data_IF_015701428422
#
_entry.id   IF_015701428422
#
_cell.length_a   1.000
_cell.length_b   1.000
_cell.length_c   1.000
_cell.angle_alpha   90.00
_cell.angle_beta   90.00
_cell.angle_gamma   90.00
#
_symmetry.space_group_name_H-M   'P 1'
#
loop_
_entity.id
_entity.type
_entity.pdbx_description
1 polymer ?
#
# COMPACT_ATOMS: atom_id res chain seq x y z
N UNK A 1 8.75 2.81 28.49
CA UNK A 1 7.70 3.81 27.85
C UNK A 1 7.13 2.96 27.12
N UNK A 2 5.90 2.62 27.45
CA UNK A 2 5.34 1.45 26.32
C UNK A 2 4.09 2.23 25.80
N UNK A 3 4.03 1.78 24.37
CA UNK A 3 3.31 2.01 23.59
C UNK A 3 1.87 2.42 24.25
N UNK A 4 1.37 1.83 25.09
CA UNK A 4 0.11 1.38 26.37
C UNK A 4 0.12 3.30 26.65
N UNK A 5 1.53 3.55 27.32
CA UNK A 5 0.98 4.51 28.16
C UNK A 5 0.98 6.17 27.46
N UNK A 6 1.12 5.92 26.03
CA UNK A 6 1.20 7.22 24.87
C UNK A 6 -0.23 6.69 24.31
N UNK A 7 -0.29 5.74 24.21
CA UNK A 7 -2.16 5.56 23.61
C UNK A 7 -3.21 5.80 24.68
N UNK A 8 -2.68 5.78 26.01
CA UNK A 8 -3.61 6.28 27.14
C UNK A 8 -4.40 7.65 27.16
N UNK A 9 -2.59 8.62 27.23
CA UNK A 9 -2.79 9.48 26.99
C UNK A 9 -3.33 10.32 25.94
N UNK A 10 -3.50 9.80 24.26
CA UNK A 10 -3.98 10.51 23.67
C UNK A 10 -5.15 10.05 23.61
N UNK A 11 -5.58 8.98 24.24
CA UNK A 11 -7.30 8.76 24.38
C UNK A 11 -8.12 9.92 25.29
N UNK A 12 -7.19 10.54 26.48
CA UNK A 12 -7.68 11.21 27.09
C UNK A 12 -8.42 12.81 26.62
N UNK A 13 -7.49 13.14 25.19
CA UNK A 13 -8.40 13.71 24.10
C UNK A 13 -9.55 13.40 23.46
N UNK A 14 -10.30 14.31 24.22
CA UNK A 14 -12.19 14.02 23.27
C UNK A 14 -12.03 13.82 21.66
N UNK A 15 -10.84 14.60 21.11
CA UNK A 15 -11.00 14.62 19.63
C UNK A 15 -10.13 13.56 19.04
N UNK A 16 -9.82 12.74 19.89
CA UNK A 16 -8.69 11.73 19.43
C UNK A 16 -9.81 10.12 19.66
N UNK A 17 -10.82 10.72 20.84
CA UNK A 17 -11.66 9.62 21.26
C UNK A 17 -12.67 9.24 20.13
N UNK A 18 -12.99 10.05 19.82
CA UNK A 18 -14.01 10.42 18.52
C UNK A 18 -13.46 9.81 17.10
N UNK A 19 -12.31 9.76 17.40
CA UNK A 19 -11.65 9.14 15.69
C UNK A 19 -11.16 7.70 15.79
N UNK A 20 -11.16 7.24 17.10
CA UNK A 20 -10.50 6.36 17.33
C UNK A 20 -11.47 5.28 17.25
N UNK A 21 -12.42 5.42 16.82
CA UNK A 21 -13.32 4.74 16.19
C UNK A 21 -13.48 4.21 14.44
N UNK A 22 -13.02 5.34 13.75
CA UNK A 22 -12.48 5.40 12.61
C UNK A 22 -11.36 4.56 12.22
N UNK A 23 -11.89 3.37 10.93
CA UNK A 23 -10.76 2.72 10.30
C UNK A 23 -10.20 3.30 9.07
N UNK A 24 -9.11 2.62 8.96
CA UNK A 24 -8.32 3.07 7.94
C UNK A 24 -8.64 3.05 6.44
N UNK A 25 -7.92 3.11 5.39
CA UNK A 25 -8.95 2.46 4.15
C UNK A 25 -8.32 0.85 3.99
N UNK A 26 -8.06 0.01 4.35
CA UNK A 26 -8.68 -1.35 4.92
C UNK A 26 -8.83 -1.24 5.66
N UNK A 27 -10.26 -1.08 6.31
CA UNK A 27 -10.72 -1.09 7.37
C UNK A 27 -10.22 -1.51 8.49
N UNK A 28 -9.18 -1.14 8.92
CA UNK A 28 -8.48 -1.29 10.52
C UNK A 28 -8.73 -0.31 11.58
N UNK A 29 -9.41 -0.84 12.18
CA UNK A 29 -9.22 -0.22 13.55
C UNK A 29 -8.26 -0.10 14.08
N UNK A 30 -7.79 1.05 15.54
CA UNK A 30 -6.94 0.66 16.29
C UNK A 30 -7.09 -0.66 17.13
N UNK A 31 -7.92 -1.15 17.26
CA UNK A 31 -8.12 -2.99 18.31
C UNK A 31 -7.63 -3.76 16.95
N UNK A 32 -7.89 -3.57 15.95
CA UNK A 32 -7.25 -4.34 14.79
C UNK A 32 -5.47 -4.35 15.11
N UNK A 33 -4.98 -3.17 15.24
CA UNK A 33 -3.48 -2.85 14.95
C UNK A 33 -2.86 -3.13 16.62
N UNK A 34 -3.94 -3.18 17.83
CA UNK A 34 -3.29 -3.42 18.80
C UNK A 34 -3.06 -5.10 19.03
N UNK A 35 -4.01 -5.84 18.43
CA UNK A 35 -4.87 -7.25 18.37
C UNK A 35 -2.92 -8.36 17.69
N UNK A 36 -3.04 -6.88 16.16
CA UNK A 36 -2.17 -7.64 15.77
C UNK A 36 -1.01 -7.14 16.18
N UNK A 37 -0.39 -6.03 17.17
CA UNK A 37 0.93 -6.22 17.55
C UNK A 37 1.17 -7.02 18.77
N UNK A 38 -0.12 -7.71 19.18
CA UNK A 38 0.50 -8.56 20.42
C UNK A 38 0.62 -7.61 21.51
N UNK A 39 0.06 -6.44 21.85
CA UNK A 39 0.20 -5.49 22.85
C UNK A 39 -1.06 -5.53 23.43
N UNK A 40 -0.86 -6.76 24.38
CA UNK A 40 -2.09 -7.28 25.22
C UNK A 40 -2.10 -5.71 26.55
N UNK A 41 -1.23 -4.86 27.03
CA UNK A 41 -1.73 -3.49 27.37
C UNK A 41 -2.34 -2.58 26.81
N UNK A 42 -2.22 -3.00 25.40
CA UNK A 42 -2.67 -1.54 25.12
C UNK A 42 -4.92 -2.02 24.40
N UNK A 43 -4.84 -3.32 24.21
CA UNK A 43 -5.64 -4.16 23.78
C UNK A 43 -6.57 -3.75 25.24
N UNK A 44 -6.26 -4.07 26.36
CA UNK A 44 -6.75 -3.68 27.27
C UNK A 44 -7.08 -2.65 27.94
N UNK A 45 -5.75 -1.13 27.35
CA UNK A 45 -6.37 0.05 27.37
C UNK A 45 -7.59 0.47 27.15
N UNK A 46 -7.44 -0.11 25.63
CA UNK A 46 -8.96 0.18 24.64
C UNK A 46 -9.90 -0.08 24.76
N UNK A 47 -10.02 -1.29 25.31
CA UNK A 47 -11.69 -2.02 25.80
C UNK A 47 -12.32 -1.15 27.39
N UNK A 48 -11.09 -0.79 28.28
CA UNK A 48 -11.90 -0.40 29.54
C UNK A 48 -11.63 1.28 29.21
N UNK A 49 -11.53 1.59 28.35
CA UNK A 49 -11.96 2.73 27.96
C UNK A 49 -12.57 3.33 27.06
N UNK A 50 -13.59 2.07 27.16
CA UNK A 50 -15.32 1.89 25.97
C UNK A 50 -15.09 2.95 24.90
N UNK A 51 -14.20 3.38 24.35
CA UNK A 51 -13.89 4.05 23.08
C UNK A 51 -14.05 3.59 21.76
N UNK A 52 -14.30 2.06 21.92
CA UNK A 52 -15.14 1.45 20.68
C UNK A 52 -16.28 1.01 21.11
N UNK A 53 -17.36 1.40 20.86
CA UNK A 53 -18.58 1.11 21.36
C UNK A 53 -19.26 -0.14 20.55
N UNK A 54 -19.20 -0.60 19.95
CA UNK A 54 -18.98 -2.05 19.16
C UNK A 54 -17.86 -2.51 18.22
N UNK A 55 -17.29 -2.93 19.07
CA UNK A 55 -15.90 -3.71 18.39
C UNK A 55 -15.87 -5.21 17.54
N UNK A 56 -17.58 -6.07 17.42
CA UNK A 56 -17.63 -6.71 16.57
C UNK A 56 -18.60 -6.22 15.36
N UNK A 57 -18.93 -4.81 15.45
CA UNK A 57 -19.32 -4.08 13.95
C UNK A 57 -18.16 -3.58 13.18
N UNK A 58 -17.04 -3.37 13.54
CA UNK A 58 -15.58 -3.40 13.14
C UNK A 58 -14.87 -4.21 12.00
N UNK A 59 -15.15 -4.64 10.99
CA UNK A 59 -14.41 -5.25 10.15
C UNK A 59 -13.33 -4.95 9.45
N UNK A 60 -12.21 -5.71 8.94
CA UNK A 60 -10.83 -5.33 8.10
C UNK A 60 -11.76 -5.91 6.41
N UNK A 61 -10.73 -5.13 5.62
CA UNK A 61 -11.20 -5.79 4.25
C UNK A 61 -11.16 -7.49 3.65
N UNK A 62 -11.24 -7.93 5.01
CA UNK A 62 -11.25 -9.39 4.64
C UNK A 62 -12.69 -9.69 5.57
N UNK A 63 -13.47 -9.02 6.27
CA UNK A 63 -14.76 -8.98 6.95
C UNK A 63 -14.28 -9.69 8.07
N UNK A 64 -13.04 -9.31 8.81
CA UNK A 64 -12.82 -10.14 9.94
C UNK A 64 -12.61 -8.90 11.18
N UNK A 65 -13.06 -9.37 12.16
CA UNK A 65 -13.25 -8.61 13.51
C UNK A 65 -11.80 -8.59 13.97
N UNK A 66 -11.25 -7.35 15.10
CA UNK A 66 -10.22 -7.86 15.94
C UNK A 66 -10.07 -8.94 16.55
N UNK A 67 -11.13 -9.36 17.09
CA UNK A 67 -11.03 -10.66 17.94
C UNK A 67 -11.08 -12.00 16.98
N UNK A 68 -11.28 -12.61 16.01
CA UNK A 68 -11.27 -13.22 14.91
C UNK A 68 -9.74 -13.21 14.65
N UNK A 69 -8.99 -11.90 14.60
CA UNK A 69 -7.28 -12.15 14.65
C UNK A 69 -7.00 -12.35 15.56
N UNK A 70 -7.20 -12.03 17.18
CA UNK A 70 -6.62 -12.86 17.50
C UNK A 70 -6.73 -14.77 17.77
N UNK A 71 -7.28 -15.30 17.32
CA UNK A 71 -7.45 -17.05 16.97
C UNK A 71 -6.53 -17.47 15.75
N UNK A 72 -6.38 -16.22 15.21
CA UNK A 72 -5.53 -16.57 13.94
C UNK A 72 -3.54 -16.90 14.74
N UNK A 73 -3.54 -17.84 14.70
CA UNK A 73 -2.21 -18.22 15.47
C UNK A 73 -0.54 -17.75 14.30
N UNK A 74 0.03 -17.21 14.70
CA UNK A 74 0.98 -16.56 13.61
C UNK A 74 1.96 -17.69 12.85
N UNK A 75 1.21 -18.80 13.14
CA UNK A 75 2.31 -20.42 12.87
C UNK A 75 0.98 -20.87 11.99
N UNK A 76 -0.28 -20.21 12.07
CA UNK A 76 -1.56 -20.69 10.94
C UNK A 76 -0.95 -20.11 9.77
N UNK A 77 -1.06 -20.88 8.49
CA UNK A 77 -1.29 -20.78 7.20
C UNK A 77 -2.02 -19.64 6.71
N UNK A 78 -3.01 -20.13 7.67
CA UNK A 78 -4.54 -18.78 7.67
C UNK A 78 -3.85 -17.28 8.40
N UNK A 79 -2.94 -17.41 8.95
CA UNK A 79 -2.66 -16.06 9.25
C UNK A 79 -1.43 -15.49 8.34
N UNK A 80 -0.78 -16.46 8.13
CA UNK A 80 0.11 -15.93 6.91
C UNK A 80 -0.87 -15.62 5.31
N UNK A 81 -1.65 -16.43 5.25
CA UNK A 81 -2.35 -16.06 3.99
C UNK A 81 -3.15 -14.83 4.47
N UNK A 82 -3.99 -14.58 5.61
CA UNK A 82 -4.65 -12.98 5.21
C UNK A 82 -3.71 -12.04 6.23
N UNK A 83 -2.73 -11.72 6.73
CA UNK A 83 -1.78 -10.94 6.48
C UNK A 83 -1.00 -10.58 5.14
N UNK A 84 -0.63 -11.32 4.37
CA UNK A 84 -0.58 -11.11 3.27
C UNK A 84 -1.32 -10.86 2.35
N UNK A 85 -2.69 -10.93 2.67
CA UNK A 85 -3.77 -10.16 1.70
C UNK A 85 -3.90 -9.08 2.25
N UNK A 86 -3.78 -8.76 3.37
CA UNK A 86 -4.28 -7.83 4.66
C UNK A 86 -3.01 -6.60 4.10
N UNK A 87 -1.53 -7.02 3.92
CA UNK A 87 -0.84 -6.10 3.38
C UNK A 87 -0.70 -5.76 1.77
N UNK A 88 -1.22 -6.96 1.41
CA UNK A 88 -1.24 -7.28 -0.50
C UNK A 88 -2.55 -6.44 -1.52
N UNK A 89 -3.30 -5.57 -0.42
CA UNK A 89 -4.15 -4.74 -1.22
C UNK A 89 -3.79 -3.12 -0.97
N UNK A 90 -2.66 -3.04 0.05
CA UNK A 90 -2.39 -1.58 -0.42
C UNK A 90 -1.53 -1.49 -1.37
N UNK A 91 -2.39 -1.76 -2.76
CA UNK A 91 -2.17 -1.48 -4.00
C UNK A 91 -1.93 -0.10 -4.43
N UNK A 92 -2.45 1.09 -4.11
CA UNK A 92 -2.30 2.09 -3.88
C UNK A 92 -0.68 2.81 -4.08
N UNK A 93 0.13 2.11 -2.99
CA UNK A 93 1.31 2.85 -2.59
C UNK A 93 2.27 1.90 -2.94
N UNK A 94 2.47 0.05 -2.72
CA UNK A 94 3.31 -0.95 -2.89
C UNK A 94 3.61 -1.01 -4.34
N UNK A 95 2.68 -1.14 -4.98
CA UNK A 95 2.46 -1.89 -6.19
C UNK A 95 3.02 -1.34 -6.96
N UNK A 96 2.58 0.09 -7.13
CA UNK A 96 2.89 1.04 -7.96
C UNK A 96 4.74 1.34 -7.57
N UNK A 97 5.23 1.26 -6.17
CA UNK A 97 6.49 1.46 -6.06
C UNK A 97 7.69 0.39 -6.44
N UNK A 98 7.36 -1.09 -6.21
CA UNK A 98 7.50 -2.58 -6.69
C UNK A 98 8.08 -2.23 -8.07
N UNK A 99 7.16 -1.59 -9.02
CA UNK A 99 7.26 -1.51 -10.57
C UNK A 99 8.03 -0.99 -10.84
N UNK A 100 8.26 0.34 -10.12
CA UNK A 100 9.06 1.82 -10.36
C UNK A 100 10.55 1.23 -9.95
N UNK A 101 10.44 0.32 -8.66
CA UNK A 101 11.99 0.29 -8.11
C UNK A 101 12.75 -0.78 -8.93
N UNK A 102 12.13 -1.49 -9.66
CA UNK A 102 12.54 -2.74 -10.58
C UNK A 102 13.12 -1.52 -11.75
N UNK A 103 12.46 -0.55 -12.12
CA UNK A 103 12.71 0.09 -13.35
C UNK A 103 13.96 0.63 -13.12
N UNK A 104 14.25 1.99 -11.91
CA UNK A 104 14.81 2.26 -11.44
C UNK A 104 16.06 1.22 -10.97
N UNK A 105 16.16 0.08 -11.12
CA UNK A 105 17.47 -0.92 -10.74
C UNK A 105 17.91 -1.32 -12.13
N UNK A 106 17.10 -1.55 -13.38
CA UNK A 106 17.48 -1.95 -14.26
C UNK A 106 17.00 -3.77 -14.08
N UNK A 107 16.12 -4.22 -13.16
CA UNK A 107 16.17 -5.71 -13.27
C UNK A 107 14.50 -6.49 -13.85
N UNK A 108 15.00 -6.42 -15.41
CA UNK A 108 14.13 -7.28 -15.80
C UNK A 108 13.67 -8.72 -15.05
N UNK A 109 13.94 -9.45 -14.39
CA UNK A 109 13.35 -10.50 -13.58
C UNK A 109 12.74 -10.07 -13.08
N UNK A 110 12.77 -9.09 -11.84
CA UNK A 110 11.96 -8.63 -11.44
C UNK A 110 10.16 -7.71 -11.77
N UNK A 111 11.11 -7.16 -12.82
CA UNK A 111 9.78 -6.65 -13.23
C UNK A 111 8.63 -7.53 -14.00
N UNK A 112 9.20 -8.82 -14.51
CA UNK A 112 8.63 -10.15 -15.10
C UNK A 112 7.74 -10.74 -14.13
N UNK A 113 8.67 -11.07 -13.15
CA UNK A 113 7.88 -11.10 -11.45
C UNK A 113 6.84 -10.43 -11.26
N UNK A 114 6.86 -9.60 -10.97
CA UNK A 114 5.73 -8.51 -10.49
C UNK A 114 4.74 -8.37 -11.52
N UNK A 115 4.77 -8.51 -12.66
CA UNK A 115 3.63 -8.74 -13.12
C UNK A 115 3.08 -10.04 -13.66
N UNK A 116 3.74 -11.13 -13.31
CA UNK A 116 3.07 -12.44 -13.57
C UNK A 116 2.42 -11.98 -11.67
N UNK A 117 2.91 -11.31 -10.59
CA UNK A 117 1.95 -11.56 -9.04
C UNK A 117 0.43 -10.41 -9.55
N UNK A 118 0.44 -10.07 -10.87
CA UNK A 118 -0.84 -9.34 -11.17
C UNK A 118 -0.32 -7.58 -10.19
N UNK A 119 0.38 -7.25 -10.86
CA UNK A 119 0.55 -5.87 -10.74
C UNK A 119 0.20 -5.26 -11.87
N UNK A 120 -0.38 -3.97 -11.76
CA UNK A 120 -0.60 -3.06 -12.69
C UNK A 120 0.75 -2.70 -13.27
N UNK A 121 1.15 -2.72 -14.56
CA UNK A 121 1.87 -2.19 -15.44
C UNK A 121 1.72 -0.57 -15.76
N UNK A 122 0.75 -0.05 -15.71
CA UNK A 122 -0.25 1.07 -16.14
C UNK A 122 -0.12 1.99 -14.71
N UNK A 123 0.28 1.23 -13.33
CA UNK A 123 0.02 1.69 -11.92
C UNK A 123 0.91 2.94 -11.72
N UNK A 124 -0.36 3.94 -11.47
CA UNK A 124 0.68 4.86 -11.04
C UNK A 124 0.42 6.00 -9.77
N UNK A 125 1.17 6.47 -9.45
CA UNK A 125 1.69 7.10 -7.99
C UNK A 125 0.50 8.87 -7.91
N UNK A 126 0.60 9.12 -6.83
CA UNK A 126 -0.11 10.20 -6.63
C UNK A 126 0.10 11.90 -7.41
N UNK A 127 1.09 11.65 -8.38
CA UNK A 127 1.38 12.43 -9.76
C UNK A 127 1.20 11.75 -11.01
N UNK A 128 0.07 10.77 -11.29
CA UNK A 128 0.09 10.05 -12.38
C UNK A 128 1.63 9.58 -13.02
N UNK A 129 2.50 9.63 -12.47
CA UNK A 129 3.45 9.01 -12.63
C UNK A 129 3.83 7.52 -12.96
N UNK A 130 3.91 6.57 -13.95
CA UNK A 130 3.85 5.45 -14.20
C UNK A 130 5.43 4.93 -14.32
N UNK A 131 5.46 3.24 -13.95
CA UNK A 131 6.95 3.09 -14.32
C UNK A 131 7.33 3.72 -15.79
N UNK A 132 6.50 3.19 -16.85
CA UNK A 132 6.91 4.01 -18.42
C UNK A 132 7.74 5.45 -18.01
N UNK A 133 6.88 6.12 -17.69
CA UNK A 133 7.66 7.65 -16.94
C UNK A 133 9.34 7.71 -16.56
N UNK A 134 9.44 6.68 -15.68
CA UNK A 134 10.59 6.61 -14.85
C UNK A 134 11.64 6.32 -16.05
N UNK A 135 11.09 5.04 -16.73
CA UNK A 135 12.60 4.52 -17.62
C UNK A 135 12.89 5.62 -18.70
N UNK A 136 11.70 6.35 -19.02
CA UNK A 136 11.74 7.26 -19.98
C UNK A 136 12.23 8.85 -19.69
N UNK A 137 12.74 9.07 -18.22
CA UNK A 137 13.04 9.86 -17.50
C UNK A 137 14.60 9.73 -17.31
N UNK A 138 14.89 8.42 -17.12
CA UNK A 138 16.15 7.96 -16.70
C UNK A 138 17.10 7.35 -17.97
N UNK A 139 16.38 8.09 -19.02
CA UNK A 139 16.67 7.08 -20.99
C UNK A 139 17.32 5.91 -20.86
N UNK A 140 16.49 5.05 -20.09
CA UNK A 140 16.40 3.97 -20.34
C UNK A 140 16.17 3.18 -21.36
N UNK A 141 16.45 2.80 -22.30
CA UNK A 141 15.64 2.60 -23.58
C UNK A 141 15.65 1.43 -23.66
N UNK A 142 16.07 0.00 -22.90
CA UNK A 142 15.58 -1.52 -22.90
C UNK A 142 14.97 -1.39 -21.95
N UNK A 143 14.23 -0.53 -21.14
CA UNK A 143 13.28 -0.81 -20.38
C UNK A 143 11.89 -0.08 -20.36
N UNK A 144 12.02 0.78 -21.88
CA UNK A 144 11.08 1.17 -22.17
C UNK A 144 10.37 0.43 -23.13
N UNK A 145 11.35 -0.08 -24.13
CA UNK A 145 11.13 -1.22 -24.63
C UNK A 145 10.53 -2.58 -24.12
N UNK A 146 10.57 -3.01 -22.91
CA UNK A 146 10.43 -4.00 -22.08
C UNK A 146 8.94 -3.36 -21.89
N UNK A 147 8.71 -2.39 -20.92
CA UNK A 147 7.76 -2.10 -20.38
C UNK A 147 6.48 -1.83 -21.47
N UNK A 148 6.57 -1.59 -22.73
CA UNK A 148 5.87 -1.31 -24.17
C UNK A 148 5.38 -3.12 -24.50
N UNK A 149 6.23 -3.84 -24.50
CA UNK A 149 5.91 -5.42 -25.02
C UNK A 149 5.68 -5.89 -23.71
N UNK A 150 5.16 -4.77 -22.28
CA UNK A 150 4.54 -5.73 -21.25
C UNK A 150 3.12 -5.04 -21.51
N UNK A 151 2.66 -4.13 -22.23
CA UNK A 151 1.58 -3.55 -22.73
C UNK A 151 1.61 -2.02 -21.48
N UNK A 152 2.49 -1.48 -21.33
CA UNK A 152 2.68 -0.09 -20.99
C UNK A 152 1.68 1.02 -21.83
N UNK A 153 0.70 1.38 -21.15
CA UNK A 153 0.32 2.77 -22.11
C UNK A 153 0.97 4.07 -22.12
N UNK A 154 1.71 4.62 -23.33
CA UNK A 154 2.48 5.44 -23.41
C UNK A 154 1.45 6.62 -23.70
N UNK A 155 0.58 6.68 -23.29
CA UNK A 155 -0.41 7.94 -23.67
C UNK A 155 -0.34 8.17 -21.82
N UNK A 156 -0.22 7.62 -20.90
CA UNK A 156 -0.55 8.24 -19.36
C UNK A 156 0.81 8.67 -19.25
N UNK A 157 0.28 10.69 -19.03
CA UNK A 157 1.24 11.41 -18.49
C UNK A 157 1.08 11.57 -17.15
N UNK A 158 2.41 12.00 -16.69
CA UNK A 158 2.12 12.88 -15.52
C UNK A 158 1.61 13.67 -15.37
N UNK A 159 0.98 14.51 -13.92
CA UNK A 159 0.04 15.02 -13.82
C UNK A 159 0.26 16.64 -13.98
N UNK A 160 -0.15 17.38 -15.16
CA UNK A 160 0.09 18.81 -15.80
C UNK A 160 0.99 18.55 -16.54
N UNK A 161 1.15 17.48 -17.55
CA UNK A 161 1.76 17.49 -19.08
C UNK A 161 0.67 16.70 -19.93
N UNK A 162 1.37 17.38 -21.37
CA UNK A 162 0.09 17.34 -22.26
C UNK A 162 1.26 16.25 -23.26
N UNK A 163 2.42 15.87 -22.92
CA UNK A 163 3.36 15.47 -24.30
C UNK A 163 4.12 15.08 -23.71
N UNK A 164 4.88 14.32 -24.09
CA UNK A 164 6.61 13.82 -23.43
C UNK A 164 7.37 14.40 -23.92
N UNK A 165 7.77 14.97 -24.85
CA UNK A 165 8.52 16.19 -25.56
C UNK A 165 8.41 17.66 -24.78
N UNK A 166 7.56 18.24 -23.75
CA UNK A 166 7.45 18.95 -23.06
C UNK A 166 8.26 19.24 -21.63
N UNK A 167 9.36 17.46 -21.37
CA UNK A 167 9.72 17.05 -20.24
C UNK A 167 10.58 16.38 -20.70
N UNK A 168 11.01 15.87 -21.86
CA UNK A 168 12.48 14.77 -22.38
C UNK A 168 12.70 15.49 -23.36
N UNK A 169 14.54 15.76 -23.69
CA UNK A 169 15.05 16.29 -24.38
C UNK A 169 15.66 15.08 -25.73
N UNK A 170 14.98 13.57 -25.52
CA UNK A 170 15.92 12.96 -26.10
C UNK A 170 15.41 12.37 -26.97
N UNK A 171 15.24 12.89 -28.37
CA UNK A 171 14.83 12.37 -29.11
C UNK A 171 14.29 10.81 -29.40
N UNK A 172 15.44 10.03 -29.18
CA UNK A 172 15.72 8.87 -29.49
C UNK A 172 14.46 8.23 -28.21
N UNK A 173 14.01 8.30 -27.42
CA UNK A 173 13.50 7.69 -26.59
C UNK A 173 11.59 7.95 -26.87
N UNK A 174 11.32 9.59 -27.64
CA UNK A 174 10.04 9.84 -27.69
C UNK A 174 9.90 8.96 -29.41
N UNK A 175 11.03 8.76 -29.96
CA UNK A 175 10.17 7.75 -31.09
C UNK A 175 9.83 6.22 -30.63
N UNK A 176 9.66 5.83 -29.48
CA UNK A 176 9.40 4.73 -29.46
C UNK A 176 8.08 4.59 -27.87
N UNK A 177 7.90 5.61 -28.29
CA UNK A 177 6.69 6.07 -27.66
C UNK A 177 5.41 6.44 -28.00
#
# INVERSE_FOLDING_TARGET
MGHSDVVQCLLEDDRIRSSASQQDNHGWSILHLAVHSRDLATVQVLLDSFVIAEPSALVDENGLTAEEWLGLEPTSYLYKATSNLAFSKSRCCRAVTGLRQAVLTGSVPMIRLLLRLGHDVNGMNSGRRTALYYAVKTSMFAMVDLLLEMGADPNILPMGRRSWKEFIADDRVLRRL
#
